data_IF_759004550151
#
_entry.id   IF_759004550151
#
_cell.length_a   1.000
_cell.length_b   1.000
_cell.length_c   1.000
_cell.angle_alpha   90.00
_cell.angle_beta   90.00
_cell.angle_gamma   90.00
#
_symmetry.space_group_name_H-M   'P 1'
#
loop_
_entity.id
_entity.type
_entity.pdbx_description
1 polymer ?
#
# COMPACT_ATOMS: atom_id res chain seq x y z
N UNK A 1 -50.65 21.41 82.82
CA UNK A 1 -49.32 21.98 81.89
C UNK A 1 -48.50 21.02 80.93
N UNK A 2 -47.80 21.78 80.28
CA UNK A 2 -47.15 21.28 79.37
C UNK A 2 -45.49 21.73 79.67
N UNK A 3 -44.41 20.97 78.85
CA UNK A 3 -44.12 20.22 77.26
C UNK A 3 -43.84 18.99 77.37
N UNK A 4 -43.47 18.38 76.63
CA UNK A 4 -42.80 18.68 75.11
C UNK A 4 -42.86 17.20 74.09
N UNK A 5 -42.64 17.07 72.72
CA UNK A 5 -42.72 16.28 71.85
C UNK A 5 -41.37 15.73 71.50
N UNK A 6 -41.30 14.69 71.64
CA UNK A 6 -40.23 13.63 70.53
C UNK A 6 -40.07 13.66 69.44
N UNK A 7 -39.07 14.75 68.67
CA UNK A 7 -38.97 14.48 67.61
C UNK A 7 -38.35 13.03 67.07
N UNK A 8 -39.21 12.76 65.64
CA UNK A 8 -38.58 11.30 65.18
C UNK A 8 -37.80 12.05 64.42
N UNK A 9 -36.24 11.69 64.71
CA UNK A 9 -34.92 11.54 63.34
C UNK A 9 -35.06 11.00 62.27
N UNK A 10 -35.67 11.03 60.94
CA UNK A 10 -35.62 11.05 59.90
C UNK A 10 -34.06 10.92 59.13
N UNK A 11 -33.27 9.79 59.59
CA UNK A 11 -31.44 9.47 59.11
C UNK A 11 -32.07 8.90 57.34
N UNK A 12 -31.68 10.52 56.60
CA UNK A 12 -31.96 10.47 55.20
C UNK A 12 -30.38 9.78 54.57
N UNK A 13 -30.63 8.47 54.12
CA UNK A 13 -29.23 7.89 54.01
C UNK A 13 -28.98 7.68 52.42
N UNK A 14 -28.07 8.92 52.39
CA UNK A 14 -27.45 9.26 50.81
C UNK A 14 -27.18 8.40 50.20
N UNK A 15 -28.07 7.57 49.14
CA UNK A 15 -26.99 6.57 48.24
C UNK A 15 -26.16 6.99 47.26
N UNK A 16 -25.02 7.32 47.66
CA UNK A 16 -24.06 8.42 46.78
C UNK A 16 -23.47 7.29 45.65
N UNK A 17 -24.34 7.13 44.57
CA UNK A 17 -23.77 6.16 43.48
C UNK A 17 -22.29 6.57 43.02
N UNK A 18 -21.39 5.85 43.04
CA UNK A 18 -20.07 5.86 42.24
C UNK A 18 -20.25 5.40 40.78
N UNK A 19 -20.05 6.86 40.15
CA UNK A 19 -20.03 6.60 38.65
C UNK A 19 -18.67 6.11 38.15
N UNK A 20 -18.18 5.01 38.65
CA UNK A 20 -16.79 4.69 38.47
C UNK A 20 -16.51 4.25 36.49
N UNK A 21 -16.35 5.78 35.97
CA UNK A 21 -16.01 5.71 34.86
C UNK A 21 -15.30 4.80 34.17
N UNK A 22 -15.15 3.92 33.66
CA UNK A 22 -13.91 3.04 32.90
C UNK A 22 -13.34 4.37 32.09
N UNK A 23 -12.30 4.72 32.57
CA UNK A 23 -10.94 5.49 32.03
C UNK A 23 -9.94 4.10 31.29
N UNK A 24 -10.59 4.08 30.04
CA UNK A 24 -9.86 3.11 29.34
C UNK A 24 -8.65 3.90 28.60
N UNK A 25 -7.74 2.94 28.89
CA UNK A 25 -5.81 3.51 28.57
C UNK A 25 -6.13 3.69 26.89
N UNK A 26 -5.34 4.84 27.32
CA UNK A 26 -5.35 5.50 25.88
C UNK A 26 -4.93 4.73 24.77
N UNK A 27 -5.99 4.50 23.56
CA UNK A 27 -5.21 3.03 22.67
C UNK A 27 -4.19 4.00 22.07
N UNK A 28 -2.65 2.29 22.30
CA UNK A 28 -1.54 2.58 21.58
C UNK A 28 -1.67 3.04 19.90
N UNK A 29 -0.57 4.30 19.66
CA UNK A 29 -0.62 4.54 18.26
C UNK A 29 -0.12 3.75 17.71
N UNK A 30 -0.42 2.97 16.72
CA UNK A 30 0.26 2.12 15.95
C UNK A 30 1.26 2.55 15.26
N UNK A 31 2.26 1.43 15.70
CA UNK A 31 3.94 2.09 15.14
C UNK A 31 3.89 1.10 13.84
N UNK A 32 4.03 1.67 12.48
CA UNK A 32 4.39 1.41 11.22
C UNK A 32 5.89 1.69 10.93
N UNK A 33 6.09 1.09 10.07
CA UNK A 33 7.46 0.95 9.01
C UNK A 33 7.57 2.73 8.39
N UNK A 34 9.00 2.88 7.70
CA UNK A 34 9.50 4.44 7.79
C UNK A 34 9.43 4.43 6.08
N UNK A 35 9.79 3.33 5.41
CA UNK A 35 10.14 3.00 4.30
C UNK A 35 10.39 1.57 3.48
N UNK A 36 11.88 0.99 2.79
CA UNK A 36 12.19 0.12 2.63
C UNK A 36 12.86 -1.08 3.49
N UNK A 37 13.44 -0.01 4.33
CA UNK A 37 14.27 -1.15 4.93
C UNK A 37 13.54 -1.42 6.43
N UNK A 38 12.45 -0.79 6.96
CA UNK A 38 11.95 -1.46 8.16
C UNK A 38 10.24 -2.04 8.09
N UNK A 39 10.37 -2.06 5.95
CA UNK A 39 8.79 -2.62 5.92
C UNK A 39 8.43 -4.22 6.70
N UNK A 40 7.61 -4.26 6.49
CA UNK A 40 6.84 -5.54 7.04
C UNK A 40 6.46 -6.67 5.96
N UNK A 41 7.58 -8.23 6.63
CA UNK A 41 7.58 -8.96 6.01
C UNK A 41 6.53 -9.48 5.51
N UNK A 42 6.53 -10.35 4.36
CA UNK A 42 5.17 -10.71 3.71
C UNK A 42 4.57 -12.01 4.24
N UNK A 43 3.48 -12.09 3.97
CA UNK A 43 2.17 -13.18 4.96
C UNK A 43 2.88 -14.93 4.20
N UNK A 44 3.38 -15.32 3.18
CA UNK A 44 3.88 -15.93 2.49
C UNK A 44 5.50 -16.62 2.94
N UNK A 45 5.61 -18.08 3.57
CA UNK A 45 7.18 -18.47 3.35
C UNK A 45 7.43 -18.62 2.03
N UNK A 46 8.59 -18.59 1.63
CA UNK A 46 9.40 -18.29 0.41
C UNK A 46 9.02 -19.68 0.11
N UNK A 47 9.20 -21.35 0.35
CA UNK A 47 9.11 -22.18 -0.15
C UNK A 47 7.68 -22.36 -0.53
N UNK A 48 6.61 -21.74 -0.10
CA UNK A 48 5.36 -21.94 -0.45
C UNK A 48 4.87 -20.73 -1.16
N UNK A 49 5.38 -20.06 -1.91
CA UNK A 49 5.58 -18.54 -2.57
C UNK A 49 5.35 -19.13 -3.93
N UNK A 50 4.27 -18.76 -4.96
CA UNK A 50 4.10 -18.69 -6.46
C UNK A 50 5.48 -18.09 -6.67
N UNK A 51 5.76 -19.21 -7.79
CA UNK A 51 7.36 -19.23 -8.25
C UNK A 51 6.94 -18.38 -9.93
N UNK A 52 6.87 -17.16 -9.92
CA UNK A 52 6.56 -15.97 -10.99
C UNK A 52 7.71 -16.82 -12.41
N UNK A 53 8.75 -17.39 -12.03
CA UNK A 53 9.50 -17.67 -13.20
C UNK A 53 8.89 -19.41 -13.64
N UNK A 54 8.04 -19.79 -13.24
CA UNK A 54 7.54 -21.09 -13.67
C UNK A 54 6.30 -20.74 -14.53
N UNK A 55 6.11 -19.47 -14.23
CA UNK A 55 4.34 -18.93 -14.72
C UNK A 55 4.67 -17.63 -16.25
N UNK A 56 5.15 -17.17 -15.74
CA UNK A 56 5.49 -15.91 -16.57
C UNK A 56 6.41 -16.56 -18.10
N UNK A 57 5.90 -15.66 -19.36
CA UNK A 57 6.80 -15.91 -20.76
C UNK A 57 8.08 -15.00 -20.38
N UNK A 58 9.27 -15.36 -21.33
CA UNK A 58 9.84 -14.48 -21.04
C UNK A 58 9.68 -13.30 -22.20
N UNK A 59 10.52 -11.93 -21.46
CA UNK A 59 9.82 -10.81 -21.89
C UNK A 59 9.97 -10.49 -23.56
N UNK A 60 9.83 -9.56 -24.18
CA UNK A 60 10.00 -9.52 -25.38
C UNK A 60 11.43 -9.39 -25.76
N UNK A 61 11.63 -10.17 -27.44
CA UNK A 61 12.94 -10.58 -27.38
C UNK A 61 13.54 -9.70 -28.24
N UNK A 62 14.98 -9.36 -27.66
CA UNK A 62 15.78 -8.59 -28.05
C UNK A 62 15.73 -8.12 -29.88
N UNK A 63 15.27 -6.89 -30.63
CA UNK A 63 15.12 -6.62 -31.84
C UNK A 63 13.83 -7.54 -32.67
N UNK A 64 12.97 -7.75 -31.51
CA UNK A 64 11.32 -8.23 -32.13
C UNK A 64 10.15 -7.08 -32.05
N UNK A 65 9.71 -7.11 -32.98
CA UNK A 65 8.41 -5.73 -33.04
C UNK A 65 7.50 -5.60 -31.61
N UNK A 66 7.92 -6.35 -30.61
CA UNK A 66 6.74 -6.12 -29.07
C UNK A 66 7.96 -5.20 -28.72
N UNK A 67 9.41 -5.59 -28.31
CA UNK A 67 10.54 -4.82 -28.32
C UNK A 67 10.48 -3.00 -28.45
N UNK A 68 10.42 -3.19 -30.09
CA UNK A 68 10.37 -2.00 -30.84
C UNK A 68 8.90 -1.06 -30.21
N UNK A 69 7.85 -1.68 -29.74
CA UNK A 69 6.72 -1.30 -29.29
C UNK A 69 6.98 -0.63 -28.13
N UNK A 70 7.43 -1.58 -27.00
CA UNK A 70 7.62 -1.20 -25.59
C UNK A 70 8.80 0.12 -25.36
N UNK A 71 9.93 0.54 -26.99
CA UNK A 71 10.45 1.46 -26.89
C UNK A 71 9.73 2.61 -27.41
N UNK A 72 8.86 2.32 -28.12
CA UNK A 72 8.43 3.37 -28.86
C UNK A 72 7.39 4.29 -28.04
N UNK A 73 6.82 3.65 -26.65
CA UNK A 73 5.09 3.56 -26.02
C UNK A 73 6.60 4.56 -24.79
N UNK A 74 7.91 3.74 -24.36
CA UNK A 74 8.66 4.58 -23.96
C UNK A 74 9.61 5.83 -24.24
N UNK A 75 9.53 6.39 -25.48
CA UNK A 75 10.12 7.32 -26.18
C UNK A 75 8.63 8.36 -26.14
N UNK A 76 7.32 7.96 -26.79
CA UNK A 76 6.31 8.97 -26.55
C UNK A 76 5.78 8.99 -25.09
N UNK A 77 5.80 8.63 -24.02
CA UNK A 77 5.20 9.10 -22.68
C UNK A 77 6.31 10.29 -22.54
N UNK A 78 7.59 10.65 -22.91
CA UNK A 78 8.38 11.83 -22.71
C UNK A 78 7.43 12.78 -23.39
N UNK A 79 6.96 12.37 -23.84
CA UNK A 79 5.45 13.87 -24.57
C UNK A 79 4.90 14.26 -23.32
N UNK A 80 4.48 13.78 -22.50
CA UNK A 80 3.82 13.65 -21.20
C UNK A 80 4.76 14.83 -20.03
N UNK A 81 5.74 15.18 -20.12
CA UNK A 81 6.32 15.64 -19.18
C UNK A 81 5.81 17.02 -18.58
N UNK A 82 6.21 17.57 -17.48
CA UNK A 82 5.04 18.68 -17.10
C UNK A 82 3.83 18.93 -17.03
N UNK A 83 3.12 17.55 -17.52
CA UNK A 83 1.84 17.70 -18.06
C UNK A 83 1.00 16.96 -16.39
N UNK A 84 -0.21 16.81 -16.20
CA UNK A 84 -1.06 16.61 -14.43
C UNK A 84 -0.54 14.95 -15.08
N UNK A 85 -0.89 14.15 -15.85
CA UNK A 85 -0.50 12.91 -16.18
C UNK A 85 1.14 12.29 -15.70
N UNK A 86 2.54 13.37 -15.95
CA UNK A 86 3.97 12.78 -15.60
C UNK A 86 3.72 13.33 -14.02
N UNK A 87 3.01 14.64 -13.34
CA UNK A 87 2.95 14.84 -12.17
C UNK A 87 2.17 13.48 -11.46
N UNK A 88 1.32 13.17 -11.68
CA UNK A 88 0.41 11.47 -11.51
C UNK A 88 1.09 10.32 -11.36
N UNK A 89 1.92 10.50 -12.46
CA UNK A 89 2.90 9.53 -11.91
C UNK A 89 4.36 9.17 -11.74
N UNK A 90 4.86 10.37 -11.22
CA UNK A 90 5.22 10.89 -9.72
C UNK A 90 4.85 10.63 -8.64
N UNK A 91 3.62 10.76 -7.75
CA UNK A 91 3.21 9.69 -6.84
C UNK A 91 2.50 8.66 -7.07
N UNK A 92 2.33 8.12 -8.84
CA UNK A 92 2.24 6.98 -8.87
C UNK A 92 3.28 5.90 -8.86
N UNK A 93 4.46 6.22 -7.91
CA UNK A 93 5.41 5.57 -7.70
C UNK A 93 6.08 5.45 -6.07
N UNK A 94 5.24 6.01 -5.55
CA UNK A 94 5.16 5.87 -3.52
C UNK A 94 4.36 4.34 -3.53
N UNK A 95 5.18 3.64 -3.40
CA UNK A 95 4.92 2.02 -2.87
C UNK A 95 5.53 1.75 -1.38
N UNK A 96 6.45 2.81 -0.72
CA UNK A 96 7.17 1.89 0.05
C UNK A 96 7.01 2.20 1.90
N UNK A 97 6.24 3.49 1.45
CA UNK A 97 5.56 3.76 3.08
C UNK A 97 3.73 3.17 3.54
N UNK A 98 4.03 3.66 4.77
CA UNK A 98 2.78 3.13 5.14
C UNK A 98 1.11 3.99 4.48
N UNK A 99 1.26 5.07 3.81
CA UNK A 99 0.74 5.85 2.82
C UNK A 99 0.92 5.54 1.60
N UNK A 100 1.32 4.52 0.91
CA UNK A 100 1.39 4.32 -0.66
C UNK A 100 0.07 3.87 -0.62
N UNK A 101 -0.94 3.06 0.40
CA UNK A 101 -2.16 2.90 -0.44
C UNK A 101 -3.37 4.43 -0.59
N UNK A 102 -3.52 5.14 -0.40
CA UNK A 102 -3.55 6.03 -0.68
C UNK A 102 -4.04 6.45 -2.48
N UNK A 103 -3.36 6.24 -2.75
CA UNK A 103 -3.14 6.00 -4.21
C UNK A 103 -4.59 5.53 -4.60
N UNK A 104 -5.29 4.89 -4.24
CA UNK A 104 -6.67 4.51 -4.07
C UNK A 104 -7.85 5.41 -3.48
N UNK A 105 -7.17 6.69 -2.75
CA UNK A 105 -8.31 7.75 -2.06
C UNK A 105 -9.61 7.74 -3.14
N UNK A 106 -9.64 8.62 -3.93
CA UNK A 106 -10.72 8.64 -4.59
C UNK A 106 -11.49 7.11 -5.57
N UNK A 107 -10.73 6.52 -5.88
CA UNK A 107 -11.55 4.76 -6.34
C UNK A 107 -12.25 4.46 -4.73
N UNK A 108 -11.20 4.42 -4.16
CA UNK A 108 -12.69 4.21 -2.99
C UNK A 108 -13.26 5.23 -1.93
N UNK A 109 -13.86 6.10 -2.44
CA UNK A 109 -14.30 6.98 -2.36
C UNK A 109 -14.01 7.58 -0.73
N UNK A 110 -12.85 7.87 0.11
CA UNK A 110 -12.45 7.62 1.59
C UNK A 110 -10.55 7.68 1.50
N UNK A 111 -10.61 8.79 2.57
CA UNK A 111 -9.33 9.23 2.65
C UNK A 111 -8.33 7.96 3.46
N UNK A 112 -7.59 6.97 2.94
CA UNK A 112 -6.51 6.19 3.85
C UNK A 112 -6.25 7.29 4.60
N UNK A 113 -5.93 6.26 5.58
CA UNK A 113 -4.99 7.15 6.65
C UNK A 113 -4.64 5.70 7.82
N UNK A 114 -3.33 5.88 7.59
CA UNK A 114 -2.85 4.58 8.55
C UNK A 114 -3.27 4.49 9.57
N UNK A 115 -3.10 5.81 10.53
CA UNK A 115 -3.07 5.76 12.19
C UNK A 115 -5.13 5.37 12.78
N UNK A 116 -6.03 5.67 11.21
CA UNK A 116 -7.25 5.00 11.66
C UNK A 116 -7.94 3.80 10.87
N UNK A 117 -6.75 3.22 10.20
CA UNK A 117 -6.96 1.95 9.37
C UNK A 117 -5.83 0.81 9.55
N UNK A 118 -5.53 0.50 10.93
CA UNK A 118 -4.30 -0.23 11.21
C UNK A 118 -4.26 -1.03 10.81
N UNK A 119 -5.06 -2.16 10.67
CA UNK A 119 -5.22 -3.29 10.08
C UNK A 119 -4.96 -3.32 8.70
N UNK A 120 -5.82 -2.40 7.57
CA UNK A 120 -5.68 -2.58 6.42
C UNK A 120 -3.90 -2.04 5.90
N UNK A 121 -3.85 -1.16 6.53
CA UNK A 121 -2.53 -0.62 6.44
C UNK A 121 -1.03 -2.13 6.52
N UNK A 122 -1.69 -2.66 7.50
CA UNK A 122 -0.53 -4.06 7.84
C UNK A 122 -1.18 -4.79 6.90
N UNK A 123 -2.39 -5.02 6.52
CA UNK A 123 -2.52 -5.93 5.56
C UNK A 123 -1.81 -5.50 3.60
N UNK A 124 -2.25 -4.56 3.39
CA UNK A 124 -1.43 -3.89 2.27
C UNK A 124 -0.09 -3.80 2.01
N UNK A 125 0.92 -3.70 3.40
CA UNK A 125 1.86 -3.57 3.27
C UNK A 125 2.72 -4.64 3.14
N UNK A 126 2.22 -5.40 3.91
CA UNK A 126 3.04 -6.88 3.86
C UNK A 126 2.85 -7.79 2.53
N UNK A 127 2.40 -7.12 1.70
CA UNK A 127 1.95 -7.40 0.48
C UNK A 127 2.91 -7.53 -0.36
N UNK A 128 3.77 -6.36 -0.24
CA UNK A 128 5.20 -6.06 -0.76
C UNK A 128 6.02 -7.21 -0.81
N UNK A 129 6.56 -7.52 0.13
CA UNK A 129 7.44 -8.86 0.60
C UNK A 129 6.75 -10.11 -0.25
N UNK A 130 6.01 -10.07 0.20
CA UNK A 130 5.71 -11.37 -0.74
C UNK A 130 5.70 -11.40 -1.85
N UNK A 131 5.23 -9.94 -2.98
CA UNK A 131 5.25 -9.86 -4.29
C UNK A 131 6.81 -9.75 -4.62
N UNK A 132 8.05 -9.37 -3.84
CA UNK A 132 8.91 -9.49 -3.93
C UNK A 132 9.66 -10.68 -4.09
N UNK A 133 9.28 -11.75 -2.27
CA UNK A 133 9.66 -13.12 -3.02
C UNK A 133 8.89 -13.68 -4.19
N UNK A 134 7.68 -13.68 -4.92
CA UNK A 134 7.31 -14.34 -5.70
C UNK A 134 7.90 -13.95 -7.19
N UNK A 135 8.29 -12.54 -7.50
CA UNK A 135 9.05 -12.05 -8.61
C UNK A 135 10.23 -12.25 -8.70
N UNK A 136 10.75 -12.35 -7.88
CA UNK A 136 12.73 -12.07 -7.46
C UNK A 136 13.47 -13.36 -8.44
N UNK A 137 12.72 -14.61 -8.31
CA UNK A 137 13.20 -15.42 -9.42
C UNK A 137 13.18 -15.06 -10.98
N UNK A 138 11.89 -14.58 -11.64
CA UNK A 138 12.33 -13.78 -13.07
C UNK A 138 12.85 -12.95 -13.07
N UNK A 139 13.23 -12.46 -12.53
CA UNK A 139 13.62 -10.55 -12.52
C UNK A 139 15.46 -11.19 -12.43
N UNK A 140 15.64 -12.01 -11.75
CA UNK A 140 17.26 -13.00 -12.06
C UNK A 140 17.25 -13.57 -13.49
N UNK A 141 16.46 -14.59 -13.44
CA UNK A 141 16.29 -15.47 -14.66
C UNK A 141 16.39 -14.53 -15.96
N UNK A 142 15.72 -13.64 -15.49
CA UNK A 142 15.61 -13.01 -17.38
C UNK A 142 16.29 -11.68 -17.47
N UNK A 143 16.80 -10.81 -16.19
CA UNK A 143 17.60 -9.83 -16.28
C UNK A 143 17.19 -8.85 -17.50
N UNK A 144 16.08 -8.55 -17.85
CA UNK A 144 16.01 -7.41 -18.91
C UNK A 144 16.37 -5.99 -18.45
N UNK A 145 17.14 -5.38 -19.14
CA UNK A 145 17.97 -3.93 -18.85
C UNK A 145 15.96 -3.24 -18.50
N UNK A 146 16.48 -1.99 -17.73
CA UNK A 146 14.89 -0.97 -17.69
C UNK A 146 15.07 0.39 -18.79
N UNK A 147 14.60 0.44 -19.23
CA UNK A 147 14.10 1.37 -20.15
C UNK A 147 15.55 2.70 -20.51
N UNK A 148 15.29 3.32 -19.30
CA UNK A 148 16.42 4.41 -19.25
C UNK A 148 18.24 4.11 -19.03
N UNK A 149 18.14 2.69 -19.09
CA UNK A 149 20.01 2.06 -19.18
C UNK A 149 19.80 1.60 -20.85
N UNK A 150 18.87 1.25 -21.85
CA UNK A 150 18.83 0.95 -22.78
C UNK A 150 18.43 2.05 -23.97
N UNK A 151 17.34 2.87 -23.41
CA UNK A 151 17.35 4.31 -24.33
C UNK A 151 17.45 5.60 -23.21
N UNK A 152 18.45 6.44 -23.11
CA UNK A 152 18.57 7.35 -21.55
C UNK A 152 17.51 8.43 -22.74
N UNK A 153 17.11 8.88 -21.69
CA UNK A 153 15.95 9.89 -21.71
C UNK A 153 15.49 9.98 -20.11
N UNK A 154 14.61 11.51 -20.16
CA UNK A 154 14.54 11.79 -18.63
C UNK A 154 13.08 11.24 -17.83
N UNK A 155 13.51 10.78 -16.71
CA UNK A 155 12.27 9.73 -16.18
C UNK A 155 11.49 10.63 -14.87
N UNK A 156 10.44 10.65 -15.01
CA UNK A 156 9.46 11.50 -14.04
C UNK A 156 10.20 11.63 -12.54
N UNK A 157 11.00 10.49 -12.32
CA UNK A 157 11.92 10.31 -10.73
C UNK A 157 12.92 9.98 -11.54
N UNK A 158 14.39 11.03 -10.82
CA UNK A 158 15.66 10.23 -10.73
C UNK A 158 15.29 8.77 -10.19
N UNK A 159 16.31 7.85 -11.77
CA UNK A 159 15.98 6.69 -10.97
C UNK A 159 17.47 6.57 -10.02
N UNK A 160 17.28 5.51 -8.85
CA UNK A 160 17.93 4.65 -7.96
C UNK A 160 19.07 4.03 -8.33
N UNK A 161 20.65 4.01 -8.23
CA UNK A 161 21.30 3.45 -9.17
C UNK A 161 21.74 2.11 -9.32
N UNK A 162 20.82 1.33 -8.08
CA UNK A 162 20.80 0.37 -7.94
C UNK A 162 19.82 -0.36 -8.85
N UNK A 163 18.73 0.19 -9.50
CA UNK A 163 17.61 -0.40 -10.58
C UNK A 163 18.22 -0.51 -11.49
N UNK A 164 19.23 0.01 -12.53
CA UNK A 164 20.07 -0.02 -13.32
C UNK A 164 21.02 -1.31 -13.60
N UNK A 165 21.09 -1.74 -12.40
CA UNK A 165 21.69 -3.68 -12.44
C UNK A 165 20.70 -4.41 -11.67
N UNK A 166 19.52 -4.03 -12.03
CA UNK A 166 18.16 -4.88 -11.29
C UNK A 166 17.32 -5.33 -12.65
N UNK A 167 16.75 -6.22 -12.82
CA UNK A 167 15.89 -6.97 -14.36
C UNK A 167 14.54 -6.26 -13.87
N UNK A 168 14.30 -5.77 -14.93
CA UNK A 168 12.61 -4.74 -15.28
C UNK A 168 12.38 -5.63 -15.29
N UNK A 169 11.93 -7.04 -15.32
CA UNK A 169 10.85 -7.61 -15.82
C UNK A 169 10.57 -9.14 -14.71
N UNK A 170 9.46 -8.88 -14.56
CA UNK A 170 8.01 -8.32 -14.02
C UNK A 170 8.47 -6.73 -13.64
N UNK A 171 7.13 -5.87 -13.77
CA UNK A 171 7.29 -5.17 -13.13
C UNK A 171 6.77 -5.25 -11.26
N UNK A 172 7.52 -4.73 -10.68
CA UNK A 172 7.28 -4.98 -9.28
C UNK A 172 5.89 -3.95 -8.67
N UNK A 173 6.26 -2.29 -8.78
CA UNK A 173 5.16 -1.70 -8.28
C UNK A 173 4.14 -1.79 -9.19
N UNK A 174 3.84 -2.20 -10.63
CA UNK A 174 2.90 -2.51 -11.16
C UNK A 174 2.48 -3.94 -10.75
N UNK A 175 2.50 -5.01 -10.14
CA UNK A 175 2.32 -6.19 -9.82
C UNK A 175 1.47 -5.82 -8.33
N UNK A 176 2.13 -4.72 -7.32
CA UNK A 176 1.61 -4.32 -6.03
C UNK A 176 0.52 -3.56 -6.08
N UNK A 177 0.79 -2.65 -7.16
CA UNK A 177 -0.83 -1.63 -7.24
C UNK A 177 -2.00 -2.56 -7.88
N UNK A 178 -1.67 -3.77 -8.72
CA UNK A 178 -2.56 -4.67 -9.04
C UNK A 178 -3.02 -5.52 -7.87
N UNK A 179 -2.34 -5.87 -7.37
CA UNK A 179 -2.78 -6.67 -5.97
C UNK A 179 -3.77 -6.36 -5.09
N UNK A 180 -3.33 -4.89 -4.61
CA UNK A 180 -3.99 -3.86 -4.11
C UNK A 180 -5.65 -3.58 -4.63
N UNK A 181 -5.53 -3.48 -5.91
CA UNK A 181 -6.47 -3.29 -6.64
C UNK A 181 -7.59 -4.56 -6.24
N UNK A 182 -6.88 -5.54 -6.81
CA UNK A 182 -8.28 -6.96 -6.20
C UNK A 182 -8.77 -6.87 -4.95
N UNK A 183 -7.43 -6.88 -3.77
CA UNK A 183 -8.02 -7.06 -2.66
C UNK A 183 -8.46 -6.21 -1.83
N UNK A 184 -8.64 -4.54 -2.37
CA UNK A 184 -9.46 -3.33 -2.18
C UNK A 184 -10.94 -3.78 -2.82
N UNK A 185 -10.86 -4.27 -4.18
CA UNK A 185 -12.29 -5.01 -4.57
C UNK A 185 -13.14 -5.67 -4.08
N UNK A 186 -12.83 -6.45 -3.41
CA UNK A 186 -13.00 -7.61 -2.70
C UNK A 186 -13.39 -6.85 -1.38
N UNK A 187 -12.94 -6.32 -0.77
CA UNK A 187 -13.44 -5.53 0.68
C UNK A 187 -14.36 -4.32 0.52
N UNK A 188 -14.33 -3.91 -0.75
CA UNK A 188 -15.32 -2.53 -1.25
C UNK A 188 -16.08 -3.37 -2.79
N UNK A 189 -16.63 -4.03 -3.29
CA UNK A 189 -17.47 -4.99 -4.16
C UNK A 189 -18.47 -3.51 -5.06
N UNK A 190 -18.83 -2.80 -3.96
CA UNK A 190 -19.62 -1.64 -4.51
C UNK A 190 -18.92 -0.21 -5.17
N UNK A 191 -17.33 -0.59 -5.00
CA UNK A 191 -16.20 0.26 -5.45
C UNK A 191 -15.26 -0.21 -6.86
N UNK A 192 -15.55 -1.83 -7.32
CA UNK A 192 -14.84 -2.91 -7.90
C UNK A 192 -13.97 -1.98 -9.10
N UNK A 193 -15.03 -1.31 -10.20
CA UNK A 193 -15.01 -1.02 -11.21
C UNK A 193 -14.10 0.26 -11.22
N UNK A 194 -14.39 1.28 -9.66
CA UNK A 194 -13.58 2.43 -9.97
C UNK A 194 -12.24 2.14 -9.34
N UNK A 195 -11.74 0.95 -8.60
CA UNK A 195 -10.55 0.63 -7.76
C UNK A 195 -9.72 0.03 -9.54
N UNK A 196 -10.50 -1.11 -10.19
CA UNK A 196 -9.34 -1.56 -10.99
C UNK A 196 -9.25 -0.53 -12.35
N UNK A 197 -9.87 0.49 -12.50
CA UNK A 197 -9.56 0.94 -13.43
C UNK A 197 -8.09 2.51 -13.14
N UNK A 198 -7.53 2.53 -11.92
CA UNK A 198 -6.78 3.60 -11.37
C UNK A 198 -5.66 3.67 -11.22
#
# INVERSE_FOLDING_TARGET
MSPFPHARRLTATALAFALVGCAGAPASVPTFWTGFRDHPHGYLAKDDAPNAAAFLPPPPQAGSLREQDDIAVYRATRALKDTPRWAQARADNEIETPSAPRVFDEALGIRFTPERMPVLTRLLGRMLGDLETIQTPAKRGFIRPRPFVTEPAETCITPEPWLAASGSYPSGHSALGWAWALVLSEMAPDRADEILVR
#
